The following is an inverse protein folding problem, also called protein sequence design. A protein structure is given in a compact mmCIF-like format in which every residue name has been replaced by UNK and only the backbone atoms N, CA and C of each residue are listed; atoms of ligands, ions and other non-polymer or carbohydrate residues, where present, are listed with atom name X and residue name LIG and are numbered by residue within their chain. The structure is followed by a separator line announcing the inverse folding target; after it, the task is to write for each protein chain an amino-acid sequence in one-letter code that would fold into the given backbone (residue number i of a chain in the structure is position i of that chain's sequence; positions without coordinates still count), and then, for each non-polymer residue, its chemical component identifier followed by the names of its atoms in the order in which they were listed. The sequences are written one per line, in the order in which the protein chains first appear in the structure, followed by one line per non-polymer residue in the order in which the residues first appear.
data_IF_467779460321
#
_entry.id   IF_467779460321
#
_cell.length_a   1.000
_cell.length_b   1.000
_cell.length_c   1.000
_cell.angle_alpha   90.00
_cell.angle_beta   90.00
_cell.angle_gamma   90.00
#
_symmetry.space_group_name_H-M   'P 1'
#
loop_
_entity.id
_entity.type
_entity.pdbx_description
1 polymer ?
#
# COMPACT_ATOMS: atom_id res chain seq x y z
N UNK A 1 -48.58 64.94 -5.11
CA UNK A 1 -47.66 64.08 -6.02
C UNK A 1 -47.26 64.93 -6.91
N UNK A 2 -45.74 64.82 -7.17
CA UNK A 2 -44.77 65.31 -8.07
C UNK A 2 -45.12 65.24 -9.43
N UNK A 3 -45.33 66.17 -10.32
CA UNK A 3 -45.35 66.13 -11.63
C UNK A 3 -44.50 65.39 -12.51
N UNK A 4 -43.28 65.93 -11.92
CA UNK A 4 -42.10 65.67 -12.39
C UNK A 4 -41.73 63.91 -12.45
N UNK A 5 -42.19 63.29 -11.61
CA UNK A 5 -42.06 62.00 -11.85
C UNK A 5 -43.29 61.21 -12.37
N UNK A 6 -44.10 62.12 -12.76
CA UNK A 6 -44.66 61.33 -13.67
C UNK A 6 -44.64 61.60 -15.32
N UNK A 7 -43.65 62.35 -15.26
CA UNK A 7 -43.39 63.00 -16.78
C UNK A 7 -41.92 62.14 -17.34
N UNK A 8 -41.18 61.78 -16.04
CA UNK A 8 -39.84 61.39 -16.65
C UNK A 8 -40.00 60.12 -15.94
N UNK A 9 -41.12 59.19 -15.38
CA UNK A 9 -41.21 57.94 -14.61
C UNK A 9 -40.34 57.09 -15.68
N UNK A 10 -40.52 56.45 -16.86
CA UNK A 10 -39.49 55.50 -17.93
C UNK A 10 -38.49 55.92 -17.51
N UNK A 11 -37.58 57.07 -17.91
CA UNK A 11 -36.51 57.05 -17.80
C UNK A 11 -35.89 57.15 -16.75
N UNK A 12 -36.58 57.63 -15.80
CA UNK A 12 -36.04 57.31 -14.43
C UNK A 12 -35.85 55.51 -14.14
N UNK A 13 -37.12 54.62 -14.53
CA UNK A 13 -36.69 53.36 -14.14
C UNK A 13 -35.84 52.89 -14.94
N UNK A 14 -35.90 53.22 -16.83
CA UNK A 14 -34.70 52.48 -17.05
C UNK A 14 -33.50 52.98 -16.77
N UNK A 15 -33.29 54.18 -16.16
CA UNK A 15 -31.72 54.62 -15.42
C UNK A 15 -31.28 53.66 -14.43
N UNK A 16 -32.67 53.39 -13.62
CA UNK A 16 -31.91 52.18 -12.52
C UNK A 16 -32.05 51.01 -13.07
N UNK A 17 -32.66 50.50 -13.95
CA UNK A 17 -32.75 49.36 -14.37
C UNK A 17 -31.37 49.19 -15.11
N UNK A 18 -30.53 49.89 -15.69
CA UNK A 18 -29.29 49.91 -16.30
C UNK A 18 -28.08 49.92 -15.25
N UNK A 19 -28.30 50.54 -14.78
CA UNK A 19 -27.60 51.51 -13.09
C UNK A 19 -27.29 49.42 -12.70
N UNK A 20 -28.09 48.71 -12.35
CA UNK A 20 -28.65 47.70 -11.78
C UNK A 20 -27.50 46.48 -12.42
N UNK A 21 -28.07 46.35 -13.81
CA UNK A 21 -26.75 45.73 -14.80
C UNK A 21 -25.92 45.71 -14.81
N UNK A 22 -25.56 47.21 -15.10
CA UNK A 22 -24.32 47.49 -15.12
C UNK A 22 -23.27 47.54 -13.86
N UNK A 23 -24.13 47.26 -12.54
CA UNK A 23 -23.29 47.41 -11.33
C UNK A 23 -23.38 45.96 -11.54
N UNK A 24 -24.54 44.93 -11.58
CA UNK A 24 -24.06 43.87 -11.52
C UNK A 24 -22.95 42.45 -12.45
N UNK A 25 -22.98 43.73 -13.13
CA UNK A 25 -22.17 43.00 -14.27
C UNK A 25 -20.86 43.88 -14.51
N UNK A 26 -20.58 44.63 -13.50
CA UNK A 26 -19.34 44.84 -12.74
C UNK A 26 -18.80 44.47 -11.70
N UNK A 27 -19.50 43.94 -10.48
CA UNK A 27 -19.31 43.15 -9.58
C UNK A 27 -19.21 41.76 -9.95
N UNK A 28 -19.67 41.24 -11.18
CA UNK A 28 -19.91 39.62 -11.60
C UNK A 28 -18.15 39.56 -12.29
N UNK A 29 -17.79 40.59 -12.99
CA UNK A 29 -16.66 40.88 -13.53
C UNK A 29 -15.42 40.89 -12.58
N UNK A 30 -16.00 41.93 -11.20
CA UNK A 30 -14.67 42.24 -10.63
C UNK A 30 -14.65 41.19 -9.79
N UNK A 31 -15.25 39.98 -9.33
CA UNK A 31 -15.49 38.63 -8.50
C UNK A 31 -14.84 37.90 -9.49
N UNK A 32 -14.87 37.77 -10.37
CA UNK A 32 -14.30 36.67 -11.59
C UNK A 32 -12.97 36.98 -12.16
N UNK A 33 -12.65 38.37 -11.42
CA UNK A 33 -11.12 38.69 -11.87
C UNK A 33 -10.27 38.31 -10.48
N UNK A 34 -11.13 38.85 -9.59
CA UNK A 34 -10.39 39.29 -7.73
C UNK A 34 -9.85 37.50 -7.65
N UNK A 35 -8.46 37.73 -7.38
CA UNK A 35 -7.88 36.26 -6.62
C UNK A 35 -8.71 35.63 -5.97
N UNK A 36 -9.35 34.54 -5.04
CA UNK A 36 -10.32 33.89 -4.25
C UNK A 36 -9.62 34.40 -2.96
N UNK A 37 -9.99 34.58 -1.96
CA UNK A 37 -9.93 35.65 -0.59
C UNK A 37 -8.84 34.10 0.21
N UNK A 38 -7.75 34.64 0.89
CA UNK A 38 -7.14 33.55 1.90
C UNK A 38 -7.51 33.07 2.37
N UNK A 39 -6.69 31.27 2.42
CA UNK A 39 -8.27 30.63 3.48
C UNK A 39 -9.39 29.73 3.14
N UNK A 40 -9.75 30.48 1.82
CA UNK A 40 -10.90 30.18 1.08
C UNK A 40 -10.82 28.64 0.87
N UNK A 41 -11.82 27.98 0.44
CA UNK A 41 -11.96 26.65 0.07
C UNK A 41 -11.29 26.88 -1.89
N UNK A 42 -11.63 27.95 -2.56
CA UNK A 42 -11.22 28.32 -3.82
C UNK A 42 -9.78 28.79 -3.85
N UNK A 43 -8.89 29.19 -2.60
CA UNK A 43 -8.00 29.55 -2.50
C UNK A 43 -6.81 28.78 -3.37
N UNK A 44 -6.03 29.01 -4.20
CA UNK A 44 -5.07 28.43 -4.58
C UNK A 44 -4.05 28.07 -4.12
N UNK A 45 -3.58 26.67 -3.86
CA UNK A 45 -2.48 26.60 -2.90
C UNK A 45 -1.28 25.83 -3.47
N UNK A 46 -1.47 25.00 -4.13
CA UNK A 46 -0.42 24.35 -5.11
C UNK A 46 -0.64 24.29 -6.59
N UNK A 47 0.16 24.97 -7.23
CA UNK A 47 -0.03 24.49 -8.86
C UNK A 47 2.06 23.73 -9.42
N UNK A 48 1.16 23.39 -10.43
CA UNK A 48 2.05 21.94 -10.87
C UNK A 48 1.73 22.43 -12.47
N UNK A 49 2.99 22.48 -13.04
CA UNK A 49 2.63 22.53 -14.57
C UNK A 49 1.97 23.45 -15.35
N UNK A 50 1.81 25.01 -14.47
CA UNK A 50 0.02 26.10 -14.78
C UNK A 50 -0.78 25.07 -14.55
N UNK A 51 -1.21 24.17 -13.99
CA UNK A 51 -2.26 23.11 -13.08
C UNK A 51 -3.04 24.46 -11.66
N UNK A 52 -3.78 25.02 -11.66
CA UNK A 52 -4.02 25.15 -10.25
C UNK A 52 -4.88 24.41 -9.63
N UNK A 53 -4.60 24.17 -8.72
CA UNK A 53 -5.21 22.98 -7.31
C UNK A 53 -5.52 24.05 -6.24
N UNK A 54 -6.66 24.10 -5.89
CA UNK A 54 -7.70 24.91 -4.61
C UNK A 54 -7.21 23.90 -3.16
N UNK A 55 -7.61 24.84 -2.51
CA UNK A 55 -7.27 24.26 -1.14
C UNK A 55 -8.40 23.21 -0.68
N UNK A 56 -9.73 23.58 -1.71
CA UNK A 56 -10.25 22.22 -1.83
C UNK A 56 -10.09 20.97 -2.35
N UNK A 57 -9.22 21.27 -3.71
CA UNK A 57 -8.72 19.97 -3.90
C UNK A 57 -8.06 19.78 -3.41
N UNK A 58 -6.95 20.36 -2.50
CA UNK A 58 -6.00 19.43 -1.69
C UNK A 58 -6.66 18.64 -0.28
N UNK A 59 -7.91 19.24 -0.30
CA UNK A 59 -8.68 18.24 1.21
C UNK A 59 -9.29 17.51 0.43
N UNK A 60 -9.78 16.72 -0.70
CA UNK A 60 -10.48 16.07 -1.26
C UNK A 60 -9.33 15.02 -1.75
N UNK A 61 -8.62 15.47 -2.47
CA UNK A 61 -7.42 14.49 -2.16
C UNK A 61 -7.06 13.57 -1.06
N UNK A 62 -7.02 14.92 0.23
CA UNK A 62 -6.57 14.24 1.70
C UNK A 62 -7.73 13.28 1.94
N UNK A 63 -8.98 13.69 2.27
CA UNK A 63 -10.06 13.05 2.39
C UNK A 63 -10.16 11.70 1.80
N UNK A 64 -9.99 11.65 0.50
CA UNK A 64 -10.10 10.27 -0.47
C UNK A 64 -8.76 9.16 0.15
N UNK A 65 -7.75 9.71 0.42
CA UNK A 65 -6.60 8.90 1.15
C UNK A 65 -6.93 8.82 2.51
N UNK A 66 -7.32 9.07 3.05
CA UNK A 66 -7.60 8.89 4.74
C UNK A 66 -8.82 7.73 4.30
N UNK A 67 -9.55 7.73 3.40
CA UNK A 67 -11.24 6.95 3.34
C UNK A 67 -10.42 5.63 2.43
N UNK A 68 -9.49 5.92 1.98
CA UNK A 68 -8.72 4.31 1.40
C UNK A 68 -8.13 3.66 2.60
N UNK A 69 -7.20 4.32 3.78
CA UNK A 69 -6.87 3.67 4.85
C UNK A 69 -7.66 3.13 5.73
N UNK A 70 -9.00 3.98 6.01
CA UNK A 70 -9.96 3.54 7.02
C UNK A 70 -10.46 2.23 6.20
N UNK A 71 -10.42 2.18 5.17
CA UNK A 71 -11.08 0.89 4.65
C UNK A 71 -10.06 -0.58 4.65
N UNK A 72 -8.88 -0.35 4.27
CA UNK A 72 -7.97 -0.75 4.13
C UNK A 72 -7.68 -1.73 5.20
N UNK A 73 -7.57 -0.72 6.78
CA UNK A 73 -7.46 -1.39 8.21
C UNK A 73 -8.67 -1.88 8.16
N UNK A 74 -9.81 -1.40 8.64
CA UNK A 74 -11.18 -1.88 8.97
C UNK A 74 -11.63 -3.54 8.17
N UNK A 75 -10.98 -3.78 6.51
CA UNK A 75 -10.92 -5.02 6.60
C UNK A 75 -9.76 -5.54 7.71
N UNK A 76 -9.24 -5.64 8.25
CA UNK A 76 -8.53 -6.31 8.82
C UNK A 76 -8.77 -6.45 10.81
N UNK A 77 -10.08 -5.49 11.08
CA UNK A 77 -10.81 -4.98 12.04
C UNK A 77 -10.21 -4.20 12.69
N UNK A 78 -8.99 -2.95 12.41
CA UNK A 78 -8.35 -2.21 12.62
C UNK A 78 -9.01 -1.08 12.70
N UNK A 79 -9.01 0.14 13.44
CA UNK A 79 -9.81 1.44 13.35
C UNK A 79 -8.50 2.33 13.35
N UNK A 80 -8.33 2.65 11.75
CA UNK A 80 -7.45 3.70 11.41
C UNK A 80 -7.44 5.14 11.76
N UNK A 81 -8.55 5.45 11.81
CA UNK A 81 -8.47 6.84 12.71
C UNK A 81 -8.05 7.32 13.94
N UNK A 82 -7.60 6.13 14.95
CA UNK A 82 -7.05 6.47 15.99
C UNK A 82 -5.23 6.73 15.61
N UNK A 83 -4.60 6.55 14.62
CA UNK A 83 -3.56 6.97 13.73
C UNK A 83 -4.09 8.55 14.00
N UNK A 84 -4.72 9.26 13.40
CA UNK A 84 -5.41 10.48 13.28
C UNK A 84 -5.23 11.20 14.65
N UNK A 85 -5.17 10.85 15.69
CA UNK A 85 -5.64 11.52 17.19
C UNK A 85 -4.61 12.02 18.27
N UNK A 86 -4.63 12.73 18.58
CA UNK A 86 -3.71 13.04 20.04
C UNK A 86 -2.40 14.27 19.24
N UNK A 87 -1.57 14.23 19.73
CA UNK A 87 -0.16 14.93 19.25
C UNK A 87 -0.03 14.09 18.18
N UNK A 88 0.17 12.74 18.33
CA UNK A 88 0.87 12.26 16.92
C UNK A 88 -0.20 11.93 15.91
N UNK A 89 -1.12 11.98 16.09
CA UNK A 89 -2.03 12.15 14.79
C UNK A 89 -2.34 13.63 14.64
N UNK A 90 -2.03 14.85 14.98
CA UNK A 90 -2.04 16.11 14.67
C UNK A 90 -0.45 15.99 13.65
N UNK A 91 0.72 15.61 14.00
CA UNK A 91 1.73 14.98 12.95
C UNK A 91 1.42 14.57 11.65
N UNK A 92 0.58 12.90 11.50
CA UNK A 92 0.17 11.87 10.85
C UNK A 92 -1.08 12.81 9.82
N UNK A 93 -1.43 13.71 10.27
CA UNK A 93 -2.88 14.84 9.29
C UNK A 93 -2.09 15.34 8.50
N UNK A 94 -0.59 15.97 9.27
CA UNK A 94 0.37 16.48 7.86
C UNK A 94 0.93 15.75 7.00
N UNK A 95 1.27 14.78 7.22
CA UNK A 95 1.87 13.47 6.46
C UNK A 95 1.01 13.24 5.20
N UNK A 96 0.11 12.53 5.82
CA UNK A 96 -1.30 12.43 4.55
C UNK A 96 -1.47 13.55 3.87
N UNK A 97 -1.47 14.36 4.53
CA UNK A 97 -1.41 15.92 3.43
C UNK A 97 -1.00 16.17 2.31
N UNK A 98 0.33 16.06 3.56
CA UNK A 98 1.58 16.02 1.90
C UNK A 98 1.62 14.80 1.19
N UNK A 99 1.50 13.28 1.53
CA UNK A 99 0.83 13.02 0.23
C UNK A 99 -0.25 12.77 -0.70
N UNK A 100 -1.35 13.52 0.43
CA UNK A 100 -2.10 13.40 -0.88
C UNK A 100 -1.92 14.56 -1.85
N UNK A 101 -1.32 15.66 -1.77
CA UNK A 101 -0.59 16.39 -2.77
C UNK A 101 0.73 16.00 -3.68
N UNK A 102 1.31 15.37 -3.23
CA UNK A 102 1.92 14.56 -3.83
C UNK A 102 1.32 13.45 -4.61
N UNK A 103 0.46 13.06 -4.45
CA UNK A 103 -0.45 12.68 -5.62
C UNK A 103 -1.41 13.57 -6.57
N UNK A 104 -1.76 14.38 -6.32
CA UNK A 104 -1.50 15.68 -7.30
C UNK A 104 -0.51 16.08 -8.55
N UNK A 105 0.67 16.19 -7.41
CA UNK A 105 1.63 16.40 -8.85
C UNK A 105 2.20 15.34 -9.11
N UNK A 106 2.20 14.05 -9.04
CA UNK A 106 2.67 13.02 -9.90
C UNK A 106 0.99 12.22 -10.42
N UNK A 107 -0.23 13.07 -10.07
CA UNK A 107 -1.11 12.74 -11.40
C UNK A 107 -0.58 13.88 -12.78
N UNK A 108 -0.47 14.90 -12.37
CA UNK A 108 -0.32 16.58 -12.94
C UNK A 108 0.88 15.67 -14.22
N UNK A 109 2.08 15.60 -13.55
CA UNK A 109 3.47 14.75 -14.12
C UNK A 109 3.00 13.72 -15.11
N UNK A 110 2.54 12.59 -14.47
CA UNK A 110 1.75 11.49 -15.20
C UNK A 110 1.16 12.04 -16.96
N UNK A 111 -0.10 12.90 -16.90
CA UNK A 111 -0.65 13.60 -17.64
C UNK A 111 0.17 14.11 -18.62
N UNK A 112 0.68 15.01 -18.22
CA UNK A 112 2.00 15.91 -19.21
C UNK A 112 2.68 14.71 -19.85
N UNK A 113 3.40 13.90 -19.13
CA UNK A 113 4.16 12.97 -19.86
C UNK A 113 3.51 12.27 -21.05
N UNK A 114 2.72 11.41 -20.76
CA UNK A 114 1.21 10.81 -21.80
C UNK A 114 1.27 11.81 -22.69
N UNK A 115 0.44 13.05 -22.41
CA UNK A 115 0.89 14.05 -23.55
C UNK A 115 1.76 14.17 -24.52
N UNK A 116 3.04 14.30 -23.98
CA UNK A 116 4.46 14.66 -24.67
C UNK A 116 4.30 13.12 -25.48
N UNK A 117 4.49 11.56 -24.85
CA UNK A 117 4.50 10.65 -25.14
C UNK A 117 3.66 9.84 -26.67
N UNK A 118 2.03 10.86 -26.68
CA UNK A 118 1.37 10.28 -27.52
C UNK A 118 0.70 9.04 -26.80
N UNK A 119 0.63 8.75 -25.26
CA UNK A 119 0.57 7.56 -24.66
C UNK A 119 -1.36 8.18 -24.59
N UNK A 120 -2.27 7.36 -24.55
CA UNK A 120 -3.87 7.38 -24.62
C UNK A 120 -3.97 6.00 -24.16
N UNK A 121 -5.38 6.23 -23.36
CA UNK A 121 -6.35 4.91 -22.73
C UNK A 121 -6.96 4.70 -23.96
N UNK A 122 -7.00 3.16 -24.73
CA UNK A 122 -7.96 3.06 -25.56
C UNK A 122 -9.58 2.87 -24.92
N UNK A 123 -10.48 3.22 -25.51
CA UNK A 123 -11.69 3.23 -25.39
C UNK A 123 -12.38 1.82 -24.64
N UNK A 124 -11.90 0.90 -25.83
CA UNK A 124 -12.57 -0.37 -25.48
C UNK A 124 -11.80 -1.40 -23.72
N UNK A 125 -10.40 -1.05 -23.84
CA UNK A 125 -9.66 -0.82 -22.96
C UNK A 125 -10.18 -0.60 -21.29
N UNK A 126 -10.41 0.52 -21.60
CA UNK A 126 -10.55 1.33 -20.26
C UNK A 126 -12.42 0.45 -20.02
N UNK A 127 -13.48 0.50 -20.71
CA UNK A 127 -14.37 0.03 -20.51
C UNK A 127 -14.58 -1.66 -19.97
N UNK A 128 -13.50 -1.75 -20.94
CA UNK A 128 -13.69 -3.31 -20.01
C UNK A 128 -12.76 -3.49 -18.90
N UNK A 129 -11.81 -2.83 -18.25
CA UNK A 129 -11.19 -2.35 -17.14
C UNK A 129 -11.85 -2.04 -16.21
N UNK A 130 -13.08 -1.01 -16.42
CA UNK A 130 -13.98 0.05 -15.84
C UNK A 130 -15.21 -1.75 -15.51
N UNK A 131 -15.76 -2.31 -16.21
CA UNK A 131 -16.59 -3.44 -15.84
C UNK A 131 -15.97 -4.74 -14.82
N UNK A 132 -14.63 -4.77 -15.49
CA UNK A 132 -14.10 -6.10 -14.02
C UNK A 132 -13.95 -5.38 -12.77
N UNK A 133 -13.51 -4.37 -12.79
CA UNK A 133 -13.52 -3.36 -11.25
C UNK A 133 -14.92 -3.74 -10.67
N UNK A 134 -15.85 -3.20 -11.77
CA UNK A 134 -17.20 -3.09 -11.00
C UNK A 134 -18.07 -4.65 -10.78
N UNK A 135 -17.87 -5.07 -11.55
CA UNK A 135 -18.15 -6.68 -11.07
C UNK A 135 -17.49 -7.04 -9.69
N UNK A 136 -16.22 -7.43 -9.73
CA UNK A 136 -15.42 -7.49 -8.34
C UNK A 136 -16.29 -6.77 -7.07
N UNK A 137 -16.00 -5.72 -7.37
CA UNK A 137 -16.86 -4.81 -6.40
C UNK A 137 -18.33 -5.36 -6.07
N UNK A 138 -19.30 -5.63 -6.89
CA UNK A 138 -20.27 -6.33 -6.94
C UNK A 138 -20.23 -7.58 -6.36
N UNK A 139 -19.62 -8.44 -6.61
CA UNK A 139 -19.12 -9.75 -5.70
C UNK A 139 -18.77 -9.55 -4.27
N UNK A 140 -17.80 -8.45 -3.73
CA UNK A 140 -18.05 -8.10 -2.21
C UNK A 140 -18.95 -8.03 -1.89
N UNK A 141 -19.84 -7.25 -2.07
CA UNK A 141 -21.35 -7.02 -1.74
C UNK A 141 -22.29 -8.42 -2.17
N UNK A 142 -22.28 -9.46 -2.62
CA UNK A 142 -22.77 -10.49 -2.88
C UNK A 142 -23.36 -10.89 -3.81
N UNK A 143 -23.53 -10.11 -4.88
CA UNK A 143 -23.32 -9.74 -6.26
C UNK A 143 -24.45 -8.62 -6.55
N UNK A 144 -25.01 -8.22 -5.53
CA UNK A 144 -26.30 -7.57 -5.11
C UNK A 144 -25.94 -5.66 -5.40
N UNK A 145 -26.70 -5.19 -6.51
CA UNK A 145 -26.40 -3.19 -6.75
C UNK A 145 -27.11 -2.90 -5.72
N UNK A 146 -28.35 -3.66 -5.05
CA UNK A 146 -28.59 -2.54 -4.35
C UNK A 146 -28.11 -2.50 -2.60
N UNK A 147 -27.45 -3.94 -2.48
CA UNK A 147 -26.46 -3.69 -0.98
C UNK A 147 -25.28 -2.29 -1.61
N UNK A 148 -24.72 -2.76 -2.80
CA UNK A 148 -23.93 -1.66 -2.57
C UNK A 148 -24.29 0.05 -3.00
N UNK A 149 -25.45 0.08 -3.47
CA UNK A 149 -26.34 1.57 -3.92
C UNK A 149 -26.58 2.09 -2.41
N UNK A 150 -26.91 0.63 -0.98
CA UNK A 150 -27.30 1.25 -0.14
C UNK A 150 -26.36 1.55 0.79
N UNK A 151 -24.53 1.07 0.65
CA UNK A 151 -23.69 1.51 1.28
C UNK A 151 -22.83 2.49 0.51
N UNK A 152 -22.83 2.77 -0.52
CA UNK A 152 -22.63 4.11 -1.06
C UNK A 152 -23.63 5.20 -0.73
N UNK A 153 -25.01 4.90 -0.79
CA UNK A 153 -25.80 6.11 0.02
C UNK A 153 -25.47 6.70 1.50
N UNK A 154 -24.85 5.45 2.54
CA UNK A 154 -24.57 5.59 3.25
C UNK A 154 -22.99 6.79 3.43
N UNK A 155 -22.18 6.87 2.72
CA UNK A 155 -21.67 7.70 2.51
C UNK A 155 -21.84 9.11 2.07
N UNK A 156 -23.45 9.21 1.26
CA UNK A 156 -23.23 10.31 0.33
C UNK A 156 -23.38 10.64 -1.00
N UNK A 157 -22.78 9.15 -1.52
CA UNK A 157 -22.74 8.78 -2.94
C UNK A 157 -23.62 8.12 -4.07
N UNK A 158 -24.19 8.47 -4.58
CA UNK A 158 -25.02 7.75 -5.86
C UNK A 158 -24.17 6.83 -6.32
N UNK A 159 -24.93 5.55 -6.98
CA UNK A 159 -24.18 4.84 -8.21
C UNK A 159 -23.06 5.09 -9.05
N UNK A 160 -24.21 6.28 -9.79
CA UNK A 160 -23.39 7.24 -10.97
C UNK A 160 -22.64 7.81 -10.71
N UNK A 161 -21.99 8.18 -9.15
CA UNK A 161 -20.86 9.32 -8.50
C UNK A 161 -19.72 7.87 -8.66
N UNK A 162 -20.14 6.98 -8.43
CA UNK A 162 -19.69 6.32 -8.15
C UNK A 162 -18.91 5.24 -9.50
N UNK A 163 -19.49 5.15 -10.31
CA UNK A 163 -18.85 4.40 -11.71
C UNK A 163 -18.31 5.63 -12.51
N UNK A 164 -18.81 6.65 -12.32
CA UNK A 164 -17.65 8.17 -12.79
C UNK A 164 -16.65 8.28 -12.04
N UNK A 165 -16.28 8.27 -10.77
CA UNK A 165 -14.77 7.77 -10.12
C UNK A 165 -14.22 6.74 -10.52
N UNK A 166 -14.75 5.38 -10.46
CA UNK A 166 -14.36 4.44 -11.12
C UNK A 166 -13.69 4.57 -12.13
N UNK A 167 -14.11 5.00 -12.99
CA UNK A 167 -14.15 5.05 -14.59
C UNK A 167 -12.58 5.99 -14.62
N UNK A 168 -13.07 6.92 -13.60
CA UNK A 168 -11.86 8.16 -13.69
C UNK A 168 -10.19 7.69 -12.82
N UNK A 169 -10.97 6.65 -11.56
CA UNK A 169 -9.53 5.95 -11.47
C UNK A 169 -8.81 4.96 -12.41
N UNK A 170 -9.64 3.96 -13.13
CA UNK A 170 -8.86 3.03 -13.70
C UNK A 170 -8.33 3.54 -15.31
N UNK A 171 -8.88 4.95 -15.86
CA UNK A 171 -8.22 5.44 -16.66
C UNK A 171 -6.83 6.03 -16.29
N UNK A 172 -6.95 6.65 -14.84
CA UNK A 172 -6.00 7.18 -14.62
C UNK A 172 -4.96 5.91 -14.35
N UNK A 173 -4.92 4.77 -13.67
CA UNK A 173 -4.22 3.95 -13.62
C UNK A 173 -3.70 2.96 -15.23
N UNK A 174 -4.59 2.93 -16.11
CA UNK A 174 -4.10 2.55 -16.80
C UNK A 174 -3.08 3.56 -18.12
N UNK A 175 -3.72 4.79 -17.58
CA UNK A 175 -2.42 5.26 -18.54
C UNK A 175 -1.13 5.40 -17.60
N UNK A 176 -0.90 5.78 -15.67
CA UNK A 176 0.00 5.60 -15.55
C UNK A 176 1.04 4.31 -15.90
N UNK A 177 0.25 3.11 -15.94
CA UNK A 177 0.87 1.83 -16.45
C UNK A 177 1.35 1.66 -17.63
N UNK A 178 0.49 2.46 -18.81
CA UNK A 178 1.13 2.72 -20.20
C UNK A 178 2.29 3.68 -20.28
N UNK A 179 2.46 4.90 -19.24
CA UNK A 179 3.45 5.47 -19.50
C UNK A 179 4.80 5.27 -18.86
N UNK A 180 4.44 4.26 -17.91
CA UNK A 180 5.73 3.33 -17.23
C UNK A 180 6.19 2.39 -18.12
N UNK A 181 5.07 1.83 -18.55
CA UNK A 181 6.07 0.89 -19.78
C UNK A 181 6.72 1.90 -21.09
N UNK A 182 6.81 2.39 -21.33
CA UNK A 182 7.11 3.41 -22.57
C UNK A 182 8.52 3.90 -22.20
N UNK A 183 8.39 4.43 -20.83
CA UNK A 183 9.85 4.99 -20.29
C UNK A 183 10.44 4.13 -19.51
N UNK A 184 9.96 3.25 -19.04
CA UNK A 184 11.06 2.15 -19.27
C UNK A 184 11.58 1.63 -19.95
N UNK A 185 10.72 1.26 -20.76
CA UNK A 185 11.17 -0.09 -21.88
C UNK A 185 10.85 -1.89 -21.03
N UNK A 186 11.43 -2.44 -22.15
CA UNK A 186 11.49 -3.88 -21.72
C UNK A 186 12.69 -3.87 -20.77
N UNK A 187 12.28 -4.65 -19.86
CA UNK A 187 13.35 -5.07 -18.34
C UNK A 187 13.63 -6.45 -18.46
N UNK A 188 14.78 -6.72 -19.09
CA UNK A 188 15.26 -8.42 -19.02
C UNK A 188 16.60 -8.48 -18.65
N UNK A 189 16.41 -8.39 -17.52
CA UNK A 189 18.13 -8.97 -16.44
C UNK A 189 18.49 -10.12 -17.16
N UNK A 190 19.76 -10.60 -17.27
CA UNK A 190 20.49 -11.59 -17.87
C UNK A 190 20.92 -11.84 -16.90
N UNK A 191 21.16 -13.15 -17.70
CA UNK A 191 21.34 -14.62 -16.15
C UNK A 191 22.31 -13.92 -15.16
N UNK A 192 23.44 -13.47 -15.73
CA UNK A 192 24.45 -12.95 -14.63
C UNK A 192 24.23 -11.52 -13.77
N UNK A 193 23.34 -11.26 -14.13
CA UNK A 193 23.00 -10.15 -12.94
C UNK A 193 22.01 -10.75 -11.91
N UNK A 194 20.97 -11.56 -13.01
CA UNK A 194 20.05 -12.52 -11.79
C UNK A 194 21.10 -13.30 -10.49
N UNK A 195 22.15 -13.65 -11.45
CA UNK A 195 23.19 -14.61 -10.69
C UNK A 195 23.53 -14.13 -9.70
N UNK A 196 24.76 -12.44 -9.78
CA UNK A 196 24.98 -11.56 -8.90
C UNK A 196 24.36 -11.11 -8.23
N UNK A 197 23.08 -10.78 -7.88
CA UNK A 197 21.92 -10.31 -7.50
C UNK A 197 21.65 -11.59 -6.37
N UNK A 198 21.37 -12.59 -6.66
CA UNK A 198 21.29 -13.56 -5.62
C UNK A 198 22.45 -14.01 -4.79
N UNK A 199 23.52 -14.06 -5.44
CA UNK A 199 25.10 -13.80 -4.70
C UNK A 199 25.07 -13.70 -3.39
N UNK A 200 24.54 -11.56 -3.74
CA UNK A 200 24.65 -10.54 -2.72
C UNK A 200 23.72 -10.59 -2.29
N UNK A 201 22.75 -11.35 -2.49
CA UNK A 201 21.37 -11.21 -0.92
C UNK A 201 21.12 -13.00 -0.87
N UNK A 202 21.86 -13.60 -0.72
CA UNK A 202 22.07 -14.88 -0.30
C UNK A 202 20.35 -15.00 0.97
N UNK A 203 21.06 -14.48 1.85
CA UNK A 203 20.10 -14.63 3.04
C UNK A 203 18.56 -13.99 3.09
N UNK A 204 18.07 -13.33 2.02
CA UNK A 204 16.63 -12.95 1.34
C UNK A 204 16.39 -14.17 0.90
N UNK A 205 16.95 -15.18 0.33
CA UNK A 205 16.78 -16.73 -0.49
C UNK A 205 16.50 -17.69 0.30
N UNK A 206 17.20 -17.69 1.40
CA UNK A 206 17.34 -18.90 2.77
C UNK A 206 16.00 -19.35 3.01
N UNK A 207 15.24 -19.77 2.03
CA UNK A 207 13.69 -20.34 2.50
C UNK A 207 13.56 -21.33 3.33
N UNK A 208 14.40 -22.31 4.03
CA UNK A 208 14.68 -23.25 4.70
C UNK A 208 15.82 -22.60 5.33
N UNK A 209 15.64 -22.64 7.15
CA UNK A 209 16.28 -22.44 8.06
C UNK A 209 17.24 -24.20 8.13
N UNK A 210 18.58 -23.50 8.10
CA UNK A 210 19.70 -24.14 8.52
C UNK A 210 19.10 -25.32 9.37
N UNK A 211 18.56 -26.61 8.41
CA UNK A 211 18.10 -28.16 9.06
C UNK A 211 19.65 -29.38 9.23
N UNK A 212 19.89 -29.67 10.85
CA UNK A 212 21.00 -30.73 10.78
C UNK A 212 20.25 -31.73 11.58
N UNK A 213 20.89 -33.00 11.19
CA UNK A 213 20.76 -34.30 11.84
C UNK A 213 21.97 -35.06 12.48
N UNK A 214 21.84 -35.28 13.59
CA UNK A 214 22.96 -35.42 14.65
C UNK A 214 21.98 -37.62 15.08
N UNK A 215 23.51 -37.79 15.78
CA UNK A 215 23.27 -38.84 16.54
C UNK A 215 23.92 -38.30 17.49
N UNK A 216 22.88 -38.34 19.19
CA UNK A 216 23.06 -37.78 20.47
C UNK A 216 22.90 -39.40 21.36
N UNK A 217 23.85 -39.39 22.21
CA UNK A 217 23.62 -40.33 23.47
C UNK A 217 24.21 -39.29 24.22
N UNK A 218 22.83 -39.65 25.30
CA UNK A 218 22.61 -39.27 26.65
C UNK A 218 23.30 -40.24 27.85
N UNK A 219 23.73 -39.77 28.31
CA UNK A 219 24.36 -40.20 29.84
C UNK A 219 24.44 -39.58 30.68
N UNK A 220 24.20 -40.11 32.27
CA UNK A 220 24.17 -39.34 33.22
C UNK A 220 25.71 -39.54 33.97
N UNK A 221 26.61 -40.43 33.50
CA UNK A 221 27.99 -40.53 34.36
C UNK A 221 28.98 -39.79 33.62
N UNK A 222 28.97 -38.75 33.95
CA UNK A 222 30.42 -38.10 32.96
C UNK A 222 31.56 -39.30 32.89
N UNK A 223 32.06 -40.05 33.77
CA UNK A 223 33.17 -40.93 32.93
C UNK A 223 32.60 -41.53 32.33
N UNK A 224 31.90 -42.47 31.65
CA UNK A 224 31.06 -43.16 30.50
C UNK A 224 31.38 -42.51 29.69
N UNK A 225 30.59 -40.64 29.91
CA UNK A 225 30.88 -39.63 28.40
C UNK A 225 31.91 -39.79 27.91
N UNK A 226 33.03 -39.30 28.57
CA UNK A 226 34.75 -39.23 28.43
C UNK A 226 35.11 -40.62 28.07
N UNK A 227 34.66 -41.57 28.50
CA UNK A 227 35.37 -42.70 27.70
C UNK A 227 34.80 -43.29 26.61
N UNK A 228 33.45 -43.02 26.07
CA UNK A 228 32.78 -43.11 24.57
C UNK A 228 33.40 -41.88 23.96
N UNK A 229 33.16 -40.63 24.31
CA UNK A 229 33.94 -39.42 23.77
C UNK A 229 35.49 -39.78 22.66
N UNK A 230 35.97 -40.38 23.72
CA UNK A 230 37.72 -40.71 23.13
C UNK A 230 37.39 -41.54 22.04
N UNK A 231 35.89 -42.53 22.00
CA UNK A 231 36.46 -43.98 21.18
C UNK A 231 35.55 -43.59 20.03
N UNK A 232 34.60 -42.44 19.49
CA UNK A 232 33.54 -41.86 19.00
C UNK A 232 34.20 -41.52 17.69
N UNK A 233 35.15 -41.17 17.37
CA UNK A 233 35.90 -40.81 16.20
C UNK A 233 36.00 -42.25 15.01
N UNK A 234 35.98 -43.67 15.68
CA UNK A 234 36.52 -44.70 14.96
C UNK A 234 35.12 -45.76 15.33
N UNK A 235 34.72 -45.63 16.22
CA UNK A 235 33.06 -46.27 17.43
C UNK A 235 32.04 -46.42 16.18
N UNK A 236 30.91 -47.58 16.16
CA UNK A 236 29.38 -47.69 15.90
C UNK A 236 28.81 -47.21 16.64
N UNK A 237 28.45 -45.63 16.36
CA UNK A 237 27.68 -44.92 17.27
C UNK A 237 26.66 -44.90 17.22
N UNK A 238 25.64 -45.98 16.44
CA UNK A 238 24.28 -46.47 16.59
C UNK A 238 24.47 -47.73 17.82
N UNK A 239 25.60 -48.30 17.61
CA UNK A 239 26.00 -48.94 19.07
C UNK A 239 25.99 -48.76 20.01
N UNK A 240 26.90 -47.73 20.46
CA UNK A 240 27.04 -46.99 21.64
C UNK A 240 25.43 -46.15 21.71
N UNK A 241 24.75 -46.00 20.91
CA UNK A 241 23.66 -44.93 21.76
C UNK A 241 22.48 -46.33 21.67
N UNK A 242 22.58 -47.45 21.28
CA UNK A 242 21.45 -48.28 22.00
C UNK A 242 22.00 -49.41 23.31
N UNK A 243 23.50 -49.41 23.78
CA UNK A 243 23.68 -49.91 24.56
C UNK A 243 23.93 -48.76 25.75
N UNK A 244 24.20 -47.35 25.51
CA UNK A 244 24.83 -46.94 26.60
C UNK A 244 23.57 -45.82 26.93
N UNK A 245 22.77 -44.88 25.74
CA UNK A 245 22.16 -43.72 25.95
C UNK A 245 21.07 -44.09 26.49
N UNK A 246 20.80 -42.81 27.38
CA UNK A 246 19.77 -42.71 28.47
C UNK A 246 18.39 -42.18 27.48
N UNK A 247 18.74 -41.50 26.40
CA UNK A 247 17.37 -40.87 25.15
C UNK A 247 16.43 -41.94 24.80
N UNK A 248 15.62 -42.03 25.40
CA UNK A 248 14.92 -43.39 24.88
C UNK A 248 14.15 -43.11 23.43
N UNK A 249 14.02 -41.89 23.55
CA UNK A 249 13.43 -41.57 22.10
C UNK A 249 14.57 -41.64 20.80
N UNK A 250 15.54 -41.89 20.75
CA UNK A 250 16.34 -42.04 19.54
C UNK A 250 17.05 -43.02 19.70
N UNK A 251 17.89 -43.79 21.34
CA UNK A 251 18.43 -45.01 21.29
C UNK A 251 17.99 -46.16 21.04
N UNK A 252 17.11 -46.80 20.26
CA UNK A 252 16.91 -47.67 19.23
C UNK A 252 16.86 -47.56 17.99
N UNK A 253 16.92 -46.31 17.69
CA UNK A 253 17.55 -45.56 16.37
C UNK A 253 19.08 -45.34 15.97
N UNK A 254 19.58 -45.94 17.05
CA UNK A 254 21.01 -45.44 16.80
C UNK A 254 21.86 -44.45 17.27
N UNK A 255 21.30 -43.37 18.38
CA UNK A 255 20.73 -42.34 18.46
C UNK A 255 20.45 -40.93 18.17
N UNK A 256 19.99 -41.56 16.70
CA UNK A 256 20.11 -40.36 14.98
C UNK A 256 18.49 -39.90 15.42
N UNK A 257 18.31 -38.36 14.99
CA UNK A 257 17.60 -37.64 15.25
C UNK A 257 16.92 -37.39 14.02
N UNK A 258 16.18 -36.84 13.91
CA UNK A 258 15.12 -36.20 12.68
C UNK A 258 15.64 -34.78 12.38
N UNK A 259 15.43 -34.60 11.18
CA UNK A 259 16.23 -33.15 10.73
C UNK A 259 15.56 -32.63 11.23
N UNK A 260 16.13 -31.43 11.92
CA UNK A 260 15.66 -29.81 12.89
C UNK A 260 16.45 -28.37 12.58
N UNK A 261 15.95 -27.36 12.68
CA UNK A 261 16.32 -26.30 12.67
C UNK A 261 16.99 -25.94 14.23
N UNK A 262 16.98 -24.87 14.16
CA UNK A 262 17.96 -23.53 15.71
C UNK A 262 16.27 -23.54 15.99
N UNK A 263 16.04 -24.00 17.21
CA UNK A 263 14.72 -24.22 18.48
C UNK A 263 14.09 -25.13 18.33
N UNK A 264 14.29 -26.17 17.07
CA UNK A 264 13.56 -27.48 16.71
C UNK A 264 13.79 -28.92 17.48
N UNK A 265 15.18 -28.73 18.06
CA UNK A 265 15.65 -30.14 18.51
C UNK A 265 14.74 -30.90 19.82
N UNK A 266 14.52 -29.94 20.23
CA UNK A 266 13.92 -30.76 21.89
C UNK A 266 15.19 -31.71 22.35
N UNK A 267 16.50 -31.45 22.00
CA UNK A 267 17.41 -31.30 23.08
C UNK A 267 17.72 -30.56 24.12
N UNK A 268 18.69 -30.11 24.95
CA UNK A 268 19.22 -29.45 25.53
C UNK A 268 19.72 -28.24 24.79
N UNK A 269 19.72 -27.03 25.01
CA UNK A 269 19.90 -25.93 24.36
C UNK A 269 21.67 -25.87 23.84
N UNK A 270 22.43 -26.03 24.89
CA UNK A 270 24.19 -26.27 25.24
C UNK A 270 24.08 -27.41 23.38
N UNK A 271 24.14 -28.50 23.57
CA UNK A 271 23.65 -29.58 22.70
C UNK A 271 23.62 -29.35 21.47
N UNK A 272 22.23 -28.94 21.06
CA UNK A 272 21.60 -27.79 19.97
C UNK A 272 22.88 -26.70 19.79
N UNK A 273 23.43 -26.09 20.30
CA UNK A 273 23.95 -25.01 19.66
C UNK A 273 25.48 -25.71 19.35
N UNK A 274 26.26 -26.95 20.29
CA UNK A 274 27.40 -27.23 19.50
C UNK A 274 27.08 -27.99 18.42
N UNK A 275 25.92 -28.36 17.98
CA UNK A 275 25.48 -29.55 16.93
C UNK A 275 25.52 -28.47 15.78
N UNK A 276 25.20 -27.61 15.72
CA UNK A 276 25.23 -26.62 14.92
C UNK A 276 26.40 -25.87 14.49
N UNK A 277 27.56 -26.16 15.27
CA UNK A 277 29.10 -25.32 14.88
C UNK A 277 29.81 -26.69 14.39
N UNK A 278 29.17 -28.44 14.52
CA UNK A 278 30.08 -28.84 13.90
C UNK A 278 29.98 -29.23 12.29
N UNK A 279 31.19 -29.63 11.77
CA UNK A 279 31.29 -30.11 10.57
C UNK A 279 30.62 -31.27 9.83
N UNK A 280 29.84 -32.20 9.13
CA UNK A 280 29.82 -33.47 9.36
C UNK A 280 30.92 -33.93 9.24
N UNK A 281 30.26 -35.44 10.00
CA UNK A 281 31.43 -36.13 10.66
C UNK A 281 32.15 -35.61 11.61
N UNK A 282 32.21 -34.84 12.62
CA UNK A 282 32.60 -34.33 13.99
C UNK A 282 31.87 -34.99 15.35
N UNK A 283 32.40 -35.15 15.99
CA UNK A 283 31.43 -35.16 17.26
C UNK A 283 32.51 -34.63 18.13
#
# INVERSE_FOLDING_TARGET
MNRFFMRYQKAIIWTVVVGFLLGGIGLFTFQRFSPPPRGSAEEVVLVVEGKKFSRQNVQDAYDNLIQYYTQLYQAFGQDFTQNLQGTDGAFNRHTYRASATEGLIRQTLIRKEARALHVSVPKAELNQSVEERYQRTLEQFGGDEKALESYLSAQGLTLADYRRQLRASQEYQLLEEAVHKQVVGPIEPTDEELLTYYQEHQDRYQSQPERIRIAYIEVSDPELSDQHLAQAPDADFAALAKEYSEDEATKDKGGETDWFSRGGSGLPQEVEKAAFELDQGQV
#
